data_IF_773154106473
#
_entry.id   IF_773154106473
#
_cell.length_a   1.000
_cell.length_b   1.000
_cell.length_c   1.000
_cell.angle_alpha   90.00
_cell.angle_beta   90.00
_cell.angle_gamma   90.00
#
_symmetry.space_group_name_H-M   'P 1'
#
loop_
_entity.id
_entity.type
_entity.pdbx_description
1 polymer ?
2 non-polymer ?
3 non-polymer ?
4 non-polymer ?
5 non-polymer ?
6 water ?
#
# COMPACT_ATOMS: atom_id res chain seq x y z
N UNK A 2 -8.51 11.01 -20.77
CA UNK A 2 -7.96 11.40 -19.43
C UNK A 2 -6.97 12.54 -19.55
N UNK A 3 -6.00 12.38 -20.46
CA UNK A 3 -5.13 13.44 -21.02
C UNK A 3 -4.97 14.77 -20.27
N UNK A 4 -5.89 15.70 -20.52
CA UNK A 4 -5.70 17.10 -20.09
C UNK A 4 -6.15 17.32 -18.66
N UNK A 5 -5.21 17.79 -17.82
CA UNK A 5 -5.50 18.13 -16.43
C UNK A 5 -5.26 19.62 -16.18
N UNK A 6 -6.27 20.31 -15.69
CA UNK A 6 -6.12 21.71 -15.30
C UNK A 6 -6.53 21.84 -13.84
N UNK A 7 -5.55 22.18 -13.00
CA UNK A 7 -5.80 22.44 -11.59
C UNK A 7 -6.68 23.69 -11.48
N UNK A 8 -7.70 23.60 -10.62
CA UNK A 8 -8.72 24.63 -10.45
C UNK A 8 -8.59 25.27 -9.06
N UNK A 9 -8.47 24.43 -8.04
CA UNK A 9 -8.40 24.94 -6.68
C UNK A 9 -7.65 23.92 -5.83
N UNK A 10 -6.95 24.43 -4.83
CA UNK A 10 -6.37 23.60 -3.76
C UNK A 10 -6.71 24.24 -2.41
N UNK A 11 -7.69 23.63 -1.74
CA UNK A 11 -8.12 24.08 -0.43
C UNK A 11 -7.51 23.20 0.65
N UNK A 12 -6.90 23.83 1.64
CA UNK A 12 -6.38 23.12 2.80
C UNK A 12 -7.53 22.85 3.80
N UNK A 13 -7.79 21.58 4.06
CA UNK A 13 -8.87 21.17 4.97
C UNK A 13 -8.34 21.03 6.40
N UNK A 14 -7.07 20.68 6.50
CA UNK A 14 -6.41 20.48 7.76
C UNK A 14 -4.93 20.76 7.60
N UNK A 15 -4.40 21.63 8.46
CA UNK A 15 -2.98 21.99 8.51
C UNK A 15 -2.45 21.73 9.93
N UNK A 16 -3.05 20.75 10.61
CA UNK A 16 -2.74 20.42 12.02
C UNK A 16 -1.27 20.10 12.27
N UNK A 17 -0.71 19.28 11.39
CA UNK A 17 0.63 18.72 11.56
C UNK A 17 1.07 18.24 10.19
N UNK A 18 0.34 17.23 9.69
CA UNK A 18 0.37 16.83 8.29
C UNK A 18 -0.75 17.65 7.62
N UNK A 19 -0.93 17.50 6.31
CA UNK A 19 -1.87 18.37 5.61
C UNK A 19 -2.91 17.60 4.77
N UNK A 20 -4.18 17.92 4.98
CA UNK A 20 -5.27 17.38 4.17
C UNK A 20 -5.77 18.48 3.23
N UNK A 21 -5.74 18.16 1.94
CA UNK A 21 -6.14 19.05 0.86
C UNK A 21 -7.46 18.60 0.25
N UNK A 22 -8.16 19.54 -0.36
CA UNK A 22 -9.24 19.22 -1.25
C UNK A 22 -8.82 19.85 -2.58
N UNK A 23 -8.47 19.01 -3.54
CA UNK A 23 -7.95 19.49 -4.85
C UNK A 23 -9.01 19.35 -5.93
N UNK A 24 -9.30 20.47 -6.60
CA UNK A 24 -10.28 20.48 -7.69
C UNK A 24 -9.51 20.64 -8.96
N UNK A 25 -9.77 19.77 -9.93
CA UNK A 25 -9.12 19.87 -11.24
C UNK A 25 -10.10 19.42 -12.30
N UNK A 26 -9.93 19.97 -13.50
CA UNK A 26 -10.70 19.56 -14.65
C UNK A 26 -9.91 18.51 -15.43
N UNK A 27 -10.64 17.46 -15.79
CA UNK A 27 -10.09 16.33 -16.48
C UNK A 27 -10.89 16.13 -17.76
N UNK A 28 -10.20 16.14 -18.88
CA UNK A 28 -10.83 15.94 -20.17
C UNK A 28 -10.77 14.46 -20.48
N UNK A 29 -11.93 13.85 -20.67
CA UNK A 29 -11.99 12.41 -20.88
C UNK A 29 -11.68 12.16 -22.34
N UNK A 30 -11.53 10.89 -22.74
CA UNK A 30 -11.06 10.58 -24.09
C UNK A 30 -12.10 10.95 -25.14
N UNK A 31 -13.38 10.79 -24.78
CA UNK A 31 -14.52 11.27 -25.57
C UNK A 31 -14.57 12.80 -25.67
N UNK A 32 -13.69 13.46 -24.91
CA UNK A 32 -13.54 14.91 -25.01
C UNK A 32 -14.38 15.64 -23.99
N UNK A 33 -15.13 14.88 -23.19
CA UNK A 33 -15.97 15.44 -22.16
C UNK A 33 -15.10 15.97 -21.01
N UNK A 34 -15.49 17.11 -20.45
CA UNK A 34 -14.75 17.70 -19.33
C UNK A 34 -15.48 17.46 -18.00
N UNK A 35 -14.77 16.78 -17.09
CA UNK A 35 -15.28 16.45 -15.77
C UNK A 35 -14.47 17.18 -14.73
N UNK A 36 -15.17 17.84 -13.82
CA UNK A 36 -14.50 18.43 -12.66
C UNK A 36 -14.47 17.49 -11.45
N UNK A 37 -13.29 17.00 -11.12
CA UNK A 37 -13.09 16.17 -9.93
C UNK A 37 -12.79 17.05 -8.74
N UNK A 38 -13.30 16.65 -7.59
CA UNK A 38 -12.90 17.22 -6.31
C UNK A 38 -12.42 16.05 -5.43
N UNK A 39 -11.15 16.08 -5.02
CA UNK A 39 -10.51 14.92 -4.41
C UNK A 39 -9.75 15.35 -3.18
N UNK A 40 -9.96 14.63 -2.08
CA UNK A 40 -9.18 14.82 -0.86
C UNK A 40 -7.81 14.19 -1.04
N UNK A 41 -6.77 14.92 -0.64
CA UNK A 41 -5.42 14.42 -0.73
C UNK A 41 -4.75 14.62 0.62
N UNK A 42 -4.34 13.51 1.22
CA UNK A 42 -3.70 13.57 2.51
C UNK A 42 -2.21 13.46 2.30
N UNK A 43 -1.49 14.51 2.70
CA UNK A 43 -0.03 14.59 2.60
C UNK A 43 0.64 14.45 3.98
N UNK A 44 1.12 13.25 4.29
CA UNK A 44 1.85 13.02 5.53
C UNK A 44 3.35 12.72 5.28
N UNK A 45 3.83 13.11 4.11
CA UNK A 45 5.21 12.88 3.72
C UNK A 45 5.50 11.47 3.24
N UNK A 46 6.74 11.27 2.82
CA UNK A 46 7.24 9.99 2.31
C UNK A 46 8.03 9.21 3.35
N UNK A 47 8.31 7.95 3.05
CA UNK A 47 8.92 7.01 4.00
C UNK A 47 9.89 6.03 3.38
N UNK A 48 10.66 5.35 4.23
CA UNK A 48 11.56 4.29 3.82
C UNK A 48 11.39 3.10 4.75
N UNK A 49 11.62 1.91 4.22
CA UNK A 49 11.49 0.69 5.00
C UNK A 49 12.61 -0.23 4.60
N UNK A 50 13.01 -1.10 5.52
CA UNK A 50 14.12 -2.02 5.29
C UNK A 50 13.88 -3.40 5.92
N UNK A 51 13.92 -4.43 5.09
CA UNK A 51 13.95 -5.79 5.62
C UNK A 51 15.39 -6.20 5.92
N UNK A 52 15.59 -6.61 7.18
CA UNK A 52 16.86 -7.14 7.64
C UNK A 52 16.84 -8.66 7.58
N UNK A 53 17.86 -9.25 6.94
CA UNK A 53 17.97 -10.70 6.83
C UNK A 53 19.36 -11.25 7.22
N UNK A 54 19.42 -12.54 7.50
CA UNK A 54 20.65 -13.21 7.86
C UNK A 54 20.71 -14.48 7.05
N UNK A 55 21.73 -14.59 6.19
CA UNK A 55 21.86 -15.73 5.29
C UNK A 55 22.37 -16.97 6.03
N UNK A 56 23.30 -16.79 6.95
CA UNK A 56 23.81 -17.89 7.78
C UNK A 56 22.79 -18.45 8.77
N UNK A 57 22.09 -17.57 9.49
CA UNK A 57 21.06 -17.96 10.46
C UNK A 57 19.73 -18.32 9.80
N UNK A 58 19.50 -17.77 8.60
CA UNK A 58 18.25 -17.94 7.83
C UNK A 58 17.05 -17.24 8.49
N UNK A 59 17.35 -16.08 9.08
CA UNK A 59 16.38 -15.32 9.88
C UNK A 59 16.09 -13.95 9.28
N UNK A 60 14.95 -13.37 9.65
CA UNK A 60 14.70 -11.95 9.38
C UNK A 60 14.46 -11.23 10.69
N UNK A 61 14.73 -9.91 10.71
CA UNK A 61 14.40 -9.06 11.86
C UNK A 61 13.30 -8.08 11.44
N UNK A 62 12.21 -8.11 12.20
CA UNK A 62 11.05 -7.24 12.02
C UNK A 62 10.78 -6.54 13.33
N UNK A 63 9.89 -5.54 13.29
CA UNK A 63 9.51 -4.78 14.48
C UNK A 63 8.00 -4.95 14.76
N UNK A 64 7.62 -4.99 16.02
CA UNK A 64 6.21 -4.99 16.42
C UNK A 64 5.94 -3.75 17.28
N UNK A 65 4.96 -2.94 16.86
CA UNK A 65 4.53 -1.75 17.64
C UNK A 65 3.05 -1.47 17.47
N UNK A 66 2.51 -0.68 18.39
CA UNK A 66 1.13 -0.23 18.36
C UNK A 66 0.88 0.78 17.23
N UNK A 67 -0.11 0.46 16.41
CA UNK A 67 -0.49 1.28 15.29
C UNK A 67 -1.94 1.68 15.49
N UNK A 68 -2.16 2.90 15.93
CA UNK A 68 -3.51 3.34 16.26
C UNK A 68 -4.48 3.28 15.07
N UNK A 69 -3.99 3.52 13.85
CA UNK A 69 -4.83 3.53 12.65
C UNK A 69 -5.41 2.15 12.32
N UNK A 70 -4.68 1.16 12.79
CA UNK A 70 -4.97 -0.26 12.71
C UNK A 70 -5.94 -0.66 13.84
N UNK A 71 -5.66 -0.15 15.03
CA UNK A 71 -6.48 -0.37 16.24
C UNK A 71 -7.96 0.05 16.08
N UNK A 72 -8.19 1.18 15.41
CA UNK A 72 -9.56 1.65 15.13
C UNK A 72 -10.22 0.91 13.92
N UNK A 73 -9.43 0.08 13.24
CA UNK A 73 -9.94 -0.60 12.03
C UNK A 73 -9.68 -2.10 12.01
N UNK A 74 -10.18 -2.81 13.02
CA UNK A 74 -10.15 -4.27 13.08
C UNK A 74 -8.94 -4.98 13.69
N UNK A 75 -7.87 -4.24 14.00
CA UNK A 75 -6.72 -4.87 14.62
C UNK A 75 -6.88 -4.76 16.15
N UNK A 76 -7.42 -5.84 16.74
CA UNK A 76 -7.87 -5.83 18.13
C UNK A 76 -6.92 -5.19 19.15
N UNK A 77 -5.66 -5.59 19.13
CA UNK A 77 -4.67 -5.10 20.09
C UNK A 77 -3.99 -3.83 19.58
N UNK A 78 -4.17 -3.55 18.28
CA UNK A 78 -3.48 -2.48 17.61
C UNK A 78 -2.04 -2.82 17.24
N UNK A 79 -1.53 -3.94 17.76
CA UNK A 79 -0.15 -4.33 17.49
C UNK A 79 0.05 -4.84 16.06
N UNK A 80 1.09 -4.34 15.43
CA UNK A 80 1.36 -4.73 14.05
C UNK A 80 2.82 -5.13 13.86
N UNK A 81 3.04 -6.21 13.12
CA UNK A 81 4.36 -6.67 12.72
C UNK A 81 4.68 -6.06 11.38
N UNK A 82 5.77 -5.31 11.35
CA UNK A 82 6.25 -4.63 10.15
C UNK A 82 7.74 -4.74 9.99
N UNK A 83 8.21 -4.55 8.76
CA UNK A 83 9.60 -4.25 8.50
C UNK A 83 9.93 -2.89 9.14
N UNK A 84 11.18 -2.74 9.58
CA UNK A 84 11.67 -1.45 10.08
C UNK A 84 11.36 -0.37 9.06
N UNK A 85 10.82 0.76 9.54
CA UNK A 85 10.49 1.84 8.64
C UNK A 85 10.51 3.20 9.31
N UNK A 86 10.68 4.24 8.52
CA UNK A 86 10.39 5.57 9.05
C UNK A 86 10.05 6.60 8.01
N UNK A 87 9.57 7.74 8.50
CA UNK A 87 9.34 8.89 7.64
C UNK A 87 10.69 9.45 7.19
N UNK A 88 10.79 9.80 5.91
CA UNK A 88 11.91 10.55 5.34
C UNK A 88 11.93 11.97 5.88
N UNK A 89 12.57 12.15 7.02
CA UNK A 89 12.40 13.37 7.79
C UNK A 89 13.52 14.36 7.51
N UNK A 90 13.41 15.04 6.36
CA UNK A 90 14.44 15.98 5.89
C UNK A 90 15.71 15.24 5.45
N UNK A 91 15.62 13.91 5.45
CA UNK A 91 16.75 13.07 5.06
C UNK A 91 16.53 12.40 3.70
N UNK A 92 17.64 12.11 3.01
CA UNK A 92 17.62 11.26 1.82
C UNK A 92 17.18 9.84 2.25
N UNK A 93 16.57 9.05 1.35
CA UNK A 93 16.07 7.73 1.75
C UNK A 93 17.09 6.85 2.48
N UNK A 94 18.28 6.70 1.91
CA UNK A 94 19.33 5.89 2.50
C UNK A 94 19.80 6.39 3.87
N UNK A 95 19.85 7.71 4.04
CA UNK A 95 20.24 8.34 5.31
C UNK A 95 19.17 8.10 6.39
N UNK A 96 17.91 8.38 6.04
CA UNK A 96 16.76 8.05 6.88
C UNK A 96 16.79 6.59 7.34
N UNK A 97 16.96 5.66 6.41
CA UNK A 97 16.76 4.24 6.72
C UNK A 97 17.87 3.58 7.55
N UNK A 98 19.11 4.01 7.33
CA UNK A 98 20.25 3.56 8.14
C UNK A 98 20.10 4.05 9.58
N UNK A 99 19.59 5.28 9.73
CA UNK A 99 19.30 5.85 11.04
C UNK A 99 18.11 5.11 11.70
N UNK A 100 17.07 4.78 10.94
CA UNK A 100 15.93 4.02 11.51
C UNK A 100 16.35 2.60 11.89
N UNK A 101 17.27 2.02 11.12
CA UNK A 101 17.77 0.68 11.42
C UNK A 101 18.50 0.61 12.78
N UNK A 102 19.23 1.69 13.11
CA UNK A 102 19.93 1.78 14.40
C UNK A 102 18.94 1.96 15.54
N UNK A 103 18.01 2.90 15.37
CA UNK A 103 17.04 3.27 16.39
C UNK A 103 16.01 2.17 16.69
N UNK A 104 15.42 1.59 15.64
CA UNK A 104 14.33 0.62 15.80
C UNK A 104 14.81 -0.79 16.10
N UNK A 105 15.85 -1.24 15.40
CA UNK A 105 16.40 -2.60 15.57
C UNK A 105 17.78 -2.50 16.22
N UNK A 107 20.76 -2.27 14.91
CA UNK A 107 21.80 -2.68 13.98
C UNK A 107 22.23 -1.51 13.10
N UNK A 108 23.53 -1.24 13.05
CA UNK A 108 24.09 -0.28 12.10
C UNK A 108 24.60 -1.03 10.86
N UNK A 109 23.66 -1.30 9.96
CA UNK A 109 23.89 -2.12 8.76
C UNK A 109 25.01 -1.59 7.86
N UNK A 110 25.61 -2.51 7.09
CA UNK A 110 26.58 -2.19 6.06
C UNK A 110 25.84 -1.95 4.75
N UNK A 111 26.13 -2.77 3.74
CA UNK A 111 25.50 -2.62 2.42
C UNK A 111 23.97 -2.77 2.49
N UNK A 112 23.26 -1.80 1.95
CA UNK A 112 21.81 -1.93 1.73
C UNK A 112 21.57 -2.10 0.24
N UNK A 113 20.48 -2.77 -0.11
CA UNK A 113 20.03 -2.84 -1.49
C UNK A 113 18.65 -2.20 -1.61
N UNK A 114 18.52 -1.24 -2.52
CA UNK A 114 17.22 -0.63 -2.82
C UNK A 114 16.49 -1.44 -3.89
N UNK A 115 15.19 -1.68 -3.67
CA UNK A 115 14.38 -2.50 -4.57
C UNK A 115 13.58 -1.65 -5.53
N UNK A 116 12.81 -0.72 -4.97
CA UNK A 116 11.90 0.17 -5.71
C UNK A 116 11.34 1.24 -4.78
N UNK A 117 10.60 2.18 -5.37
CA UNK A 117 9.91 3.23 -4.65
C UNK A 117 8.44 3.14 -5.09
N UNK A 118 7.53 2.95 -4.14
CA UNK A 118 6.13 2.63 -4.46
C UNK A 118 5.13 3.51 -3.73
N UNK A 119 4.13 4.00 -4.46
CA UNK A 119 2.95 4.63 -3.84
C UNK A 119 2.08 3.56 -3.20
N UNK A 120 1.89 3.65 -1.88
CA UNK A 120 1.22 2.58 -1.12
C UNK A 120 -0.31 2.71 -1.08
N UNK A 121 -0.82 3.94 -1.11
CA UNK A 121 -2.29 4.19 -1.04
C UNK A 121 -2.68 5.39 -1.89
N UNK A 122 -2.60 5.24 -3.24
CA UNK A 122 -2.71 6.41 -4.16
C UNK A 122 -4.11 6.99 -4.36
N UNK A 123 -5.13 6.29 -3.87
CA UNK A 123 -6.53 6.78 -3.90
C UNK A 123 -6.64 8.15 -3.27
N UNK A 124 -6.02 8.31 -2.10
CA UNK A 124 -6.15 9.55 -1.35
C UNK A 124 -4.94 10.01 -0.54
N UNK A 125 -3.82 9.29 -0.67
CA UNK A 125 -2.63 9.55 0.14
C UNK A 125 -1.42 9.67 -0.77
N UNK A 126 -0.59 10.69 -0.54
CA UNK A 126 0.57 10.99 -1.38
C UNK A 126 1.68 9.97 -1.21
N UNK A 127 1.66 9.26 -0.09
CA UNK A 127 2.83 8.55 0.42
C UNK A 127 3.55 7.66 -0.61
N UNK A 128 4.84 7.93 -0.77
CA UNK A 128 5.77 7.10 -1.54
C UNK A 128 6.74 6.42 -0.56
N UNK A 129 6.84 5.09 -0.63
CA UNK A 129 7.79 4.34 0.18
C UNK A 129 8.99 3.82 -0.61
N UNK A 130 10.20 4.12 -0.12
CA UNK A 130 11.48 3.59 -0.63
C UNK A 130 11.77 2.28 0.08
N UNK A 131 11.88 1.20 -0.69
CA UNK A 131 12.09 -0.16 -0.17
C UNK A 131 13.55 -0.57 -0.28
N UNK A 132 14.08 -1.11 0.81
CA UNK A 132 15.46 -1.58 0.88
C UNK A 132 15.48 -2.95 1.54
N UNK A 133 16.54 -3.72 1.28
CA UNK A 133 16.87 -4.90 2.08
C UNK A 133 18.32 -4.74 2.53
N UNK A 134 18.70 -5.43 3.61
CA UNK A 134 20.09 -5.45 4.06
C UNK A 134 20.38 -6.60 5.00
N UNK A 135 21.60 -7.13 4.89
CA UNK A 135 22.07 -8.19 5.77
C UNK A 135 22.40 -7.62 7.13
N UNK A 136 22.17 -8.42 8.17
CA UNK A 136 22.55 -8.04 9.51
C UNK A 136 23.34 -9.16 10.20
N UNK A 137 24.15 -8.77 11.16
CA UNK A 137 24.95 -9.72 11.94
C UNK A 137 25.16 -9.15 13.32
N UNK A 138 25.85 -9.90 14.18
CA UNK A 138 26.20 -9.43 15.52
C UNK A 138 27.54 -8.69 15.50
N UNK A 139 27.90 -8.22 14.30
CA UNK A 139 29.04 -7.34 14.06
C UNK A 139 28.57 -5.88 14.12
N UNK A 140 27.36 -5.65 13.61
CA UNK A 140 26.82 -4.31 13.38
C UNK A 140 25.90 -3.78 14.50
N UNK A 141 25.87 -4.48 15.62
CA UNK A 141 25.12 -4.04 16.79
C UNK A 141 25.83 -2.84 17.44
N UNK A 150 13.64 -2.67 24.31
CA UNK A 150 13.38 -2.23 25.69
C UNK A 150 12.27 -1.16 25.73
N UNK A 151 11.70 -0.86 24.57
CA UNK A 151 10.73 0.21 24.41
C UNK A 151 9.39 -0.38 23.95
N UNK A 152 8.46 0.50 23.52
CA UNK A 152 7.21 0.08 22.92
C UNK A 152 7.43 -0.59 21.56
N UNK A 153 8.63 -0.45 21.03
CA UNK A 153 9.01 -1.07 19.76
C UNK A 153 9.80 -2.35 20.02
N UNK A 154 9.16 -3.48 19.76
CA UNK A 154 9.73 -4.80 20.03
C UNK A 154 10.48 -5.31 18.81
N UNK A 155 11.73 -5.72 19.02
CA UNK A 155 12.54 -6.25 17.94
C UNK A 155 12.26 -7.76 17.81
N UNK A 156 11.76 -8.17 16.65
CA UNK A 156 11.45 -9.57 16.40
C UNK A 156 12.47 -10.23 15.47
N UNK A 157 13.18 -11.25 15.96
CA UNK A 157 14.00 -12.05 15.06
C UNK A 157 13.33 -13.40 14.87
N UNK A 158 12.91 -13.68 13.64
CA UNK A 158 12.24 -14.94 13.37
C UNK A 158 12.81 -15.71 12.18
N UNK A 159 12.57 -17.03 12.12
CA UNK A 159 12.90 -17.77 10.90
C UNK A 159 12.15 -17.19 9.70
N UNK A 160 12.84 -17.04 8.57
CA UNK A 160 12.20 -16.62 7.34
C UNK A 160 11.02 -17.50 6.97
N UNK A 161 11.16 -18.82 7.13
CA UNK A 161 10.07 -19.78 6.91
C UNK A 161 8.84 -19.51 7.77
N UNK A 162 9.06 -19.06 9.00
CA UNK A 162 7.98 -18.65 9.89
C UNK A 162 7.31 -17.36 9.40
N UNK A 163 8.12 -16.38 8.99
CA UNK A 163 7.62 -15.10 8.50
C UNK A 163 6.70 -15.31 7.29
N UNK A 164 7.11 -16.19 6.40
CA UNK A 164 6.30 -16.57 5.24
C UNK A 164 4.96 -17.20 5.62
N UNK A 165 5.00 -18.07 6.63
CA UNK A 165 3.81 -18.74 7.15
C UNK A 165 2.82 -17.78 7.78
N UNK A 166 3.33 -16.75 8.45
CA UNK A 166 2.52 -15.70 9.10
C UNK A 166 1.82 -14.76 8.10
N UNK A 167 2.30 -14.73 6.87
CA UNK A 167 1.62 -14.04 5.76
C UNK A 167 0.36 -14.86 5.40
N UNK A 168 0.50 -16.19 5.38
CA UNK A 168 -0.59 -17.12 5.07
C UNK A 168 -1.71 -17.13 6.12
N UNK A 169 -1.35 -17.27 7.40
CA UNK A 169 -2.33 -17.20 8.49
C UNK A 169 -2.97 -15.81 8.71
N UNK A 170 -2.31 -14.75 8.24
CA UNK A 170 -2.79 -13.38 8.48
C UNK A 170 -2.08 -12.66 9.62
N UNK A 171 -1.21 -13.37 10.33
CA UNK A 171 -0.42 -12.81 11.45
C UNK A 171 0.47 -11.62 11.05
N UNK A 172 0.98 -11.64 9.82
CA UNK A 172 1.63 -10.49 9.23
C UNK A 172 0.68 -10.02 8.13
N UNK A 173 0.24 -8.76 8.24
CA UNK A 173 -0.84 -8.25 7.41
C UNK A 173 -0.60 -6.80 7.11
N UNK A 174 0.68 -6.47 6.88
CA UNK A 174 1.12 -5.15 6.48
C UNK A 174 1.68 -5.18 5.07
N UNK A 175 1.20 -4.25 4.24
CA UNK A 175 1.54 -4.23 2.82
C UNK A 175 3.02 -4.27 2.50
N UNK A 176 3.78 -3.31 3.04
CA UNK A 176 5.19 -3.13 2.69
C UNK A 176 6.03 -4.31 3.16
N UNK A 177 5.64 -4.87 4.31
CA UNK A 177 6.30 -6.01 4.94
C UNK A 177 6.17 -7.27 4.06
N UNK A 178 4.95 -7.60 3.68
CA UNK A 178 4.67 -8.71 2.75
C UNK A 178 5.39 -8.50 1.41
N UNK A 179 5.30 -7.28 0.88
CA UNK A 179 6.09 -6.91 -0.30
C UNK A 179 7.57 -7.27 -0.13
N UNK A 180 8.16 -6.89 0.99
CA UNK A 180 9.58 -7.15 1.24
C UNK A 180 9.91 -8.62 1.43
N UNK A 181 9.03 -9.35 2.12
CA UNK A 181 9.28 -10.78 2.40
C UNK A 181 9.17 -11.65 1.15
N UNK A 182 8.21 -11.29 0.30
CA UNK A 182 8.04 -11.92 -1.02
C UNK A 182 9.23 -11.68 -1.94
N UNK A 183 9.78 -10.46 -1.87
CA UNK A 183 10.98 -10.12 -2.60
C UNK A 183 12.17 -10.98 -2.16
N UNK A 184 12.34 -11.16 -0.85
CA UNK A 184 13.44 -11.97 -0.33
C UNK A 184 13.31 -13.45 -0.75
N UNK A 185 12.07 -13.93 -0.75
CA UNK A 185 11.73 -15.28 -1.15
C UNK A 185 12.22 -15.60 -2.57
N UNK A 186 11.98 -14.68 -3.49
CA UNK A 186 12.26 -14.85 -4.91
C UNK A 186 13.72 -14.51 -5.28
N UNK A 187 14.41 -13.82 -4.38
CA UNK A 187 15.75 -13.30 -4.61
C UNK A 187 16.81 -14.39 -4.57
N UNK A 188 16.60 -15.38 -3.69
CA UNK A 188 17.52 -16.50 -3.49
C UNK A 188 18.59 -16.24 -2.44
N UNK A 189 18.61 -15.01 -1.90
CA UNK A 189 19.53 -14.65 -0.80
C UNK A 189 19.40 -15.57 0.41
N UNK A 190 18.13 -16.17 0.57
CA UNK A 190 17.86 -17.09 1.68
C UNK A 190 17.89 -18.56 1.24
N UNK A 191 18.32 -18.82 0.00
CA UNK A 191 18.44 -20.19 -0.52
C UNK A 191 19.71 -20.94 -0.05
N UNK B 3 0.43 -3.68 26.17
CA UNK B 3 -0.86 -4.32 26.56
C UNK B 3 -1.97 -3.28 26.39
N UNK B 4 -2.30 -2.58 27.47
CA UNK B 4 -3.49 -1.70 27.57
C UNK B 4 -3.42 -0.41 26.76
N UNK B 5 -4.48 -0.17 25.99
CA UNK B 5 -4.69 1.08 25.24
C UNK B 5 -6.00 1.72 25.65
N UNK B 6 -5.95 3.03 25.89
CA UNK B 6 -7.11 3.81 26.32
C UNK B 6 -7.26 5.04 25.42
N UNK B 7 -8.42 5.12 24.77
CA UNK B 7 -8.75 6.25 23.94
C UNK B 7 -9.09 7.43 24.85
N UNK B 8 -8.36 8.52 24.70
CA UNK B 8 -8.52 9.70 25.54
C UNK B 8 -9.43 10.76 24.89
N UNK B 9 -9.17 11.04 23.61
CA UNK B 9 -9.97 12.01 22.88
C UNK B 9 -9.88 11.63 21.41
N UNK B 10 -10.98 11.80 20.70
CA UNK B 10 -10.98 11.59 19.25
C UNK B 10 -11.63 12.85 18.67
N UNK B 11 -10.78 13.75 18.20
CA UNK B 11 -11.20 15.01 17.60
C UNK B 11 -11.33 14.82 16.10
N UNK B 12 -12.46 15.28 15.57
CA UNK B 12 -12.72 15.18 14.15
C UNK B 12 -12.14 16.45 13.52
N UNK B 13 -11.11 16.26 12.69
CA UNK B 13 -10.39 17.36 12.08
C UNK B 13 -11.03 17.74 10.77
N UNK B 14 -11.66 16.75 10.13
CA UNK B 14 -12.34 16.94 8.86
C UNK B 14 -13.25 15.73 8.64
N UNK B 15 -14.44 15.97 8.10
CA UNK B 15 -15.41 14.89 7.80
C UNK B 15 -16.36 15.21 6.61
N UNK B 16 -15.89 15.15 5.36
CA UNK B 16 -16.81 15.31 4.21
C UNK B 16 -17.44 14.02 3.67
N UNK B 17 -16.60 13.07 3.29
CA UNK B 17 -17.03 11.73 2.93
C UNK B 17 -16.18 10.83 3.76
N UNK B 18 -14.87 11.07 3.68
CA UNK B 18 -13.86 10.46 4.54
C UNK B 18 -13.62 11.34 5.74
N UNK B 19 -12.95 10.78 6.75
CA UNK B 19 -12.81 11.41 8.07
C UNK B 19 -11.33 11.44 8.49
N UNK B 20 -10.85 12.63 8.83
CA UNK B 20 -9.56 12.82 9.51
C UNK B 20 -9.74 13.01 11.00
N UNK B 21 -9.03 12.19 11.79
CA UNK B 21 -9.09 12.20 13.25
C UNK B 21 -7.78 12.69 13.81
N UNK B 22 -7.83 13.30 15.00
CA UNK B 22 -6.64 13.43 15.82
C UNK B 22 -6.93 12.65 17.10
N UNK B 23 -6.21 11.56 17.31
CA UNK B 23 -6.52 10.63 18.39
C UNK B 23 -5.47 10.70 19.49
N UNK B 24 -5.94 11.04 20.70
CA UNK B 24 -5.11 11.01 21.87
C UNK B 24 -5.38 9.68 22.55
N UNK B 25 -4.31 8.96 22.84
CA UNK B 25 -4.44 7.71 23.56
C UNK B 25 -3.30 7.50 24.54
N UNK B 26 -3.55 6.66 25.55
CA UNK B 26 -2.56 6.33 26.56
C UNK B 26 -2.18 4.85 26.37
N UNK B 27 -0.88 4.61 26.24
CA UNK B 27 -0.34 3.27 26.02
C UNK B 27 0.38 2.83 27.28
N UNK B 28 0.02 1.67 27.79
CA UNK B 28 0.67 1.08 28.95
C UNK B 28 1.82 0.14 28.54
N UNK B 29 2.97 0.31 29.19
CA UNK B 29 4.16 -0.47 28.89
C UNK B 29 4.20 -1.75 29.71
N UNK B 30 5.28 -2.53 29.59
CA UNK B 30 5.55 -3.70 30.44
C UNK B 30 5.59 -3.31 31.92
N UNK B 31 6.45 -2.34 32.23
CA UNK B 31 6.59 -1.75 33.56
C UNK B 31 5.24 -1.37 34.19
N UNK B 32 4.34 -0.84 33.35
CA UNK B 32 3.07 -0.28 33.80
C UNK B 32 3.05 1.23 33.67
N UNK B 34 2.26 4.69 32.09
CA UNK B 34 1.31 5.11 31.05
C UNK B 34 1.91 6.26 30.24
N UNK B 35 1.95 6.11 28.92
CA UNK B 35 2.49 7.16 28.04
C UNK B 35 1.42 7.69 27.08
N UNK B 36 1.28 9.01 27.05
CA UNK B 36 0.31 9.67 26.20
C UNK B 36 0.86 10.03 24.82
N UNK B 37 0.09 9.66 23.79
CA UNK B 37 0.45 9.92 22.40
C UNK B 37 -0.72 10.61 21.73
N UNK B 38 -0.40 11.39 20.69
CA UNK B 38 -1.41 11.99 19.83
C UNK B 38 -1.03 11.79 18.36
N UNK B 39 -1.94 11.16 17.59
CA UNK B 39 -1.70 10.78 16.20
C UNK B 39 -2.87 11.14 15.30
N UNK B 40 -2.58 11.66 14.11
CA UNK B 40 -3.60 11.76 13.08
C UNK B 40 -3.87 10.42 12.43
N UNK B 41 -5.15 10.18 12.13
CA UNK B 41 -5.60 8.94 11.53
C UNK B 41 -6.61 9.29 10.47
N UNK B 42 -6.31 8.89 9.23
CA UNK B 42 -7.15 9.20 8.08
C UNK B 42 -7.93 7.94 7.73
N UNK B 43 -9.25 8.05 7.80
CA UNK B 43 -10.15 6.92 7.58
C UNK B 43 -10.90 7.11 6.23
N UNK B 44 -10.40 6.44 5.19
CA UNK B 44 -11.07 6.46 3.90
C UNK B 44 -11.86 5.16 3.63
N UNK B 45 -11.92 4.26 4.61
CA UNK B 45 -12.57 3.00 4.38
C UNK B 45 -11.62 1.94 3.82
N UNK B 46 -12.14 0.71 3.75
CA UNK B 46 -11.40 -0.42 3.17
C UNK B 46 -11.79 -0.65 1.70
N UNK B 47 -11.01 -1.47 1.01
CA UNK B 47 -11.19 -1.67 -0.41
C UNK B 47 -10.78 -3.06 -0.82
N UNK B 48 -10.90 -3.34 -2.12
CA UNK B 48 -10.47 -4.60 -2.72
C UNK B 48 -9.79 -4.31 -4.03
N UNK B 49 -8.91 -5.23 -4.45
CA UNK B 49 -8.15 -5.13 -5.67
C UNK B 49 -8.06 -6.51 -6.31
N UNK B 50 -7.92 -6.54 -7.62
CA UNK B 50 -7.81 -7.81 -8.31
C UNK B 50 -6.85 -7.73 -9.49
N UNK B 51 -6.01 -8.75 -9.57
CA UNK B 51 -5.21 -8.93 -10.76
C UNK B 51 -5.85 -10.00 -11.65
N UNK B 52 -6.16 -9.58 -12.88
CA UNK B 52 -6.65 -10.50 -13.93
C UNK B 52 -5.52 -11.06 -14.79
N UNK B 53 -5.54 -12.38 -15.03
CA UNK B 53 -4.45 -13.01 -15.80
C UNK B 53 -4.95 -14.01 -16.83
N UNK B 54 -4.20 -14.17 -17.93
CA UNK B 54 -4.57 -15.10 -18.98
C UNK B 54 -3.41 -16.02 -19.28
N UNK B 55 -3.50 -17.27 -18.80
CA UNK B 55 -2.46 -18.28 -18.96
C UNK B 55 -2.24 -18.78 -20.38
N UNK B 56 -3.20 -18.53 -21.26
CA UNK B 56 -3.11 -18.94 -22.65
C UNK B 56 -2.32 -17.88 -23.39
N UNK B 57 -2.74 -16.64 -23.18
CA UNK B 57 -2.13 -15.48 -23.81
C UNK B 57 -0.91 -14.95 -23.05
N UNK B 58 -0.76 -15.32 -21.78
CA UNK B 58 0.34 -14.86 -20.92
C UNK B 58 0.25 -13.36 -20.66
N UNK B 59 -0.99 -12.86 -20.66
CA UNK B 59 -1.26 -11.46 -20.48
C UNK B 59 -1.82 -11.20 -19.05
N UNK B 60 -1.65 -9.98 -18.57
CA UNK B 60 -2.46 -9.49 -17.44
C UNK B 60 -3.32 -8.31 -17.89
N UNK B 61 -4.38 -8.01 -17.14
CA UNK B 61 -5.13 -6.77 -17.34
C UNK B 61 -4.95 -5.87 -16.13
N UNK B 62 -4.47 -4.66 -16.41
CA UNK B 62 -4.29 -3.60 -15.42
C UNK B 62 -5.08 -2.38 -15.90
N UNK B 63 -5.07 -1.32 -15.09
CA UNK B 63 -5.74 -0.07 -15.51
C UNK B 63 -4.79 1.09 -15.30
N UNK B 64 -5.14 2.22 -15.88
CA UNK B 64 -4.37 3.43 -15.75
C UNK B 64 -5.36 4.58 -15.65
N UNK B 65 -5.19 5.41 -14.62
CA UNK B 65 -6.01 6.60 -14.43
C UNK B 65 -5.18 7.65 -13.70
N UNK B 66 -5.68 8.89 -13.74
CA UNK B 66 -5.07 10.03 -13.07
C UNK B 66 -5.31 9.90 -11.59
N UNK B 67 -4.22 9.95 -10.84
CA UNK B 67 -4.22 9.96 -9.36
C UNK B 67 -3.56 11.24 -8.89
N UNK B 68 -4.38 12.20 -8.48
CA UNK B 68 -3.92 13.54 -8.10
C UNK B 68 -2.92 13.50 -6.91
N UNK B 69 -3.12 12.55 -6.01
CA UNK B 69 -2.24 12.32 -4.88
C UNK B 69 -0.81 11.94 -5.28
N UNK B 70 -0.65 11.22 -6.40
CA UNK B 70 0.71 10.95 -6.98
C UNK B 70 1.26 12.13 -7.80
N UNK B 71 0.35 12.85 -8.46
CA UNK B 71 0.65 14.03 -9.27
C UNK B 71 1.38 15.09 -8.48
N UNK B 72 0.96 15.26 -7.22
CA UNK B 72 1.50 16.31 -6.36
C UNK B 72 2.78 15.85 -5.65
N UNK B 73 3.21 14.63 -5.97
CA UNK B 73 4.33 13.99 -5.29
C UNK B 73 5.19 13.10 -6.20
N UNK B 74 5.80 13.67 -7.24
CA UNK B 74 6.77 12.95 -8.08
C UNK B 74 6.31 12.33 -9.40
N UNK B 75 5.02 12.07 -9.51
CA UNK B 75 4.48 11.45 -10.70
C UNK B 75 4.05 12.52 -11.70
N UNK B 76 4.95 12.83 -12.64
CA UNK B 76 4.81 13.97 -13.53
C UNK B 76 3.44 14.10 -14.16
N UNK B 77 2.99 13.06 -14.83
CA UNK B 77 1.71 13.11 -15.49
C UNK B 77 0.52 12.88 -14.54
N UNK B 78 0.78 12.26 -13.38
CA UNK B 78 -0.28 11.81 -12.46
C UNK B 78 -0.95 10.49 -12.85
N UNK B 79 -0.64 10.01 -14.06
CA UNK B 79 -1.15 8.73 -14.51
C UNK B 79 -0.45 7.59 -13.81
N UNK B 80 -1.25 6.64 -13.35
CA UNK B 80 -0.73 5.55 -12.52
C UNK B 80 -1.33 4.27 -13.00
N UNK B 81 -0.46 3.30 -13.23
CA UNK B 81 -0.87 1.96 -13.65
C UNK B 81 -1.11 1.17 -12.38
N UNK B 82 -2.31 0.60 -12.25
CA UNK B 82 -2.65 -0.17 -11.04
C UNK B 82 -3.46 -1.36 -11.42
N UNK B 83 -3.58 -2.28 -10.49
CA UNK B 83 -4.58 -3.31 -10.60
C UNK B 83 -5.95 -2.65 -10.33
N UNK B 84 -6.97 -3.16 -11.03
CA UNK B 84 -8.36 -2.82 -10.72
C UNK B 84 -8.63 -2.89 -9.21
N UNK B 85 -9.31 -1.86 -8.66
CA UNK B 85 -9.56 -1.73 -7.23
C UNK B 85 -10.68 -0.77 -6.97
N UNK B 86 -11.35 -0.94 -5.85
CA UNK B 86 -12.28 0.08 -5.44
C UNK B 86 -12.54 -0.05 -3.97
N UNK B 87 -13.24 0.94 -3.43
CA UNK B 87 -13.64 0.93 -2.02
C UNK B 87 -14.82 -0.02 -1.80
N UNK B 88 -14.83 -0.70 -0.65
CA UNK B 88 -15.91 -1.62 -0.31
C UNK B 88 -17.30 -0.98 -0.32
N UNK B 89 -17.40 0.26 0.19
CA UNK B 89 -18.69 0.99 0.15
C UNK B 89 -19.83 0.06 0.61
N UNK B 90 -19.60 -0.61 1.75
CA UNK B 90 -20.58 -1.54 2.39
C UNK B 90 -20.97 -2.83 1.66
N UNK B 91 -20.22 -3.21 0.64
CA UNK B 91 -20.37 -4.54 0.03
C UNK B 91 -19.32 -5.45 0.66
N UNK B 92 -19.58 -6.75 0.71
CA UNK B 92 -18.52 -7.71 1.04
C UNK B 92 -17.42 -7.64 -0.04
N UNK B 93 -16.15 -7.93 0.33
CA UNK B 93 -15.02 -7.84 -0.64
C UNK B 93 -15.24 -8.46 -2.04
N UNK B 94 -15.70 -9.71 -2.11
CA UNK B 94 -15.93 -10.36 -3.39
C UNK B 94 -17.02 -9.68 -4.23
N UNK B 95 -18.11 -9.25 -3.59
CA UNK B 95 -19.17 -8.48 -4.25
C UNK B 95 -18.60 -7.19 -4.83
N UNK B 96 -17.91 -6.41 -4.00
CA UNK B 96 -17.23 -5.20 -4.44
C UNK B 96 -16.35 -5.47 -5.65
N UNK B 97 -15.50 -6.50 -5.58
CA UNK B 97 -14.46 -6.71 -6.60
C UNK B 97 -14.96 -7.17 -8.02
N UNK B 98 -16.04 -7.95 -8.07
CA UNK B 98 -16.58 -8.40 -9.35
C UNK B 98 -17.21 -7.21 -10.05
N UNK B 99 -17.98 -6.45 -9.27
CA UNK B 99 -18.54 -5.14 -9.65
C UNK B 99 -17.48 -4.18 -10.17
N UNK B 100 -16.45 -3.88 -9.36
CA UNK B 100 -15.32 -3.06 -9.85
C UNK B 100 -14.65 -3.61 -11.11
N UNK B 101 -14.46 -4.93 -11.17
CA UNK B 101 -13.80 -5.50 -12.34
C UNK B 101 -14.56 -5.27 -13.65
N UNK B 102 -15.88 -5.49 -13.66
CA UNK B 102 -16.63 -5.28 -14.91
C UNK B 102 -16.76 -3.78 -15.27
N UNK B 103 -16.88 -2.92 -14.25
CA UNK B 103 -16.97 -1.47 -14.47
C UNK B 103 -15.69 -0.92 -15.07
N UNK B 104 -14.58 -1.27 -14.42
CA UNK B 104 -13.27 -0.75 -14.79
C UNK B 104 -12.61 -1.47 -15.96
N UNK B 105 -12.73 -2.80 -16.01
CA UNK B 105 -12.00 -3.57 -17.07
C UNK B 105 -12.89 -4.10 -18.18
N UNK B 106 -14.19 -4.21 -17.92
CA UNK B 106 -15.09 -4.79 -18.89
C UNK B 106 -15.27 -6.29 -18.82
N UNK B 107 -14.55 -6.94 -17.90
CA UNK B 107 -14.58 -8.41 -17.77
C UNK B 107 -15.51 -8.88 -16.67
N UNK B 108 -16.39 -9.82 -16.99
CA UNK B 108 -17.20 -10.52 -16.00
C UNK B 108 -16.36 -11.68 -15.46
N UNK B 109 -15.75 -11.52 -14.29
CA UNK B 109 -14.84 -12.56 -13.81
C UNK B 109 -15.61 -13.82 -13.34
N UNK B 110 -14.97 -14.97 -13.51
CA UNK B 110 -15.48 -16.27 -13.03
C UNK B 110 -15.01 -16.47 -11.59
N UNK B 111 -14.32 -17.58 -11.33
CA UNK B 111 -13.79 -17.90 -10.01
C UNK B 111 -12.64 -16.95 -9.64
N UNK B 112 -12.59 -16.53 -8.37
CA UNK B 112 -11.52 -15.66 -7.87
C UNK B 112 -10.75 -16.35 -6.74
N UNK B 113 -9.51 -15.92 -6.49
CA UNK B 113 -8.72 -16.42 -5.38
C UNK B 113 -8.32 -15.28 -4.44
N UNK B 114 -8.77 -15.39 -3.21
CA UNK B 114 -8.41 -14.47 -2.13
C UNK B 114 -7.02 -14.79 -1.65
N UNK B 115 -6.18 -13.77 -1.54
CA UNK B 115 -4.79 -13.95 -1.13
C UNK B 115 -4.56 -13.54 0.33
N UNK B 116 -4.92 -12.30 0.65
CA UNK B 116 -4.71 -11.74 1.99
C UNK B 116 -5.46 -10.44 2.07
N UNK B 117 -5.42 -9.84 3.25
CA UNK B 117 -6.03 -8.55 3.51
C UNK B 117 -5.01 -7.77 4.34
N UNK B 118 -4.53 -6.67 3.76
CA UNK B 118 -3.35 -6.00 4.28
C UNK B 118 -3.65 -4.54 4.56
N UNK B 119 -3.20 -4.07 5.73
CA UNK B 119 -3.07 -2.62 5.97
C UNK B 119 -1.96 -2.05 5.09
N UNK B 120 -2.28 -1.04 4.27
CA UNK B 120 -1.31 -0.54 3.29
C UNK B 120 -0.46 0.63 3.75
N UNK B 121 -1.00 1.45 4.65
CA UNK B 121 -0.27 2.63 5.15
C UNK B 121 -0.59 2.88 6.61
N UNK B 122 -0.13 1.99 7.50
CA UNK B 122 -0.64 1.96 8.87
C UNK B 122 -0.08 3.01 9.83
N UNK B 123 0.83 3.86 9.35
CA UNK B 123 1.38 4.97 10.11
C UNK B 123 0.24 5.90 10.44
N UNK B 124 -0.57 6.31 9.47
CA UNK B 124 -1.72 7.16 9.81
C UNK B 124 -2.97 7.00 8.92
N UNK B 125 -3.09 5.86 8.26
CA UNK B 125 -4.27 5.61 7.40
C UNK B 125 -4.82 4.26 7.83
N UNK B 126 -6.15 4.14 7.92
CA UNK B 126 -6.78 2.91 8.38
C UNK B 126 -6.77 1.78 7.33
N UNK B 127 -6.64 2.19 6.06
CA UNK B 127 -6.96 1.37 4.92
C UNK B 127 -6.44 -0.04 4.98
N UNK B 128 -7.38 -0.98 4.88
CA UNK B 128 -7.09 -2.39 4.66
C UNK B 128 -7.60 -2.77 3.26
N UNK B 129 -6.75 -3.41 2.46
CA UNK B 129 -7.11 -3.86 1.11
C UNK B 129 -7.24 -5.41 1.07
N UNK B 130 -8.36 -5.90 0.54
CA UNK B 130 -8.56 -7.33 0.20
C UNK B 130 -8.00 -7.61 -1.17
N UNK B 131 -7.05 -8.54 -1.23
CA UNK B 131 -6.35 -8.91 -2.47
C UNK B 131 -6.95 -10.15 -3.10
N UNK B 132 -7.22 -10.07 -4.40
CA UNK B 132 -7.70 -11.19 -5.19
C UNK B 132 -6.89 -11.32 -6.49
N UNK B 133 -6.92 -12.54 -7.04
CA UNK B 133 -6.57 -12.78 -8.43
C UNK B 133 -7.67 -13.65 -9.05
N UNK B 134 -7.73 -13.63 -10.36
CA UNK B 134 -8.70 -14.44 -11.08
C UNK B 134 -8.18 -14.60 -12.48
N UNK B 135 -8.34 -15.82 -12.98
CA UNK B 135 -8.09 -16.08 -14.38
C UNK B 135 -9.22 -15.45 -15.21
N UNK B 136 -8.85 -14.85 -16.34
CA UNK B 136 -9.84 -14.36 -17.31
C UNK B 136 -9.69 -15.03 -18.68
N UNK B 137 -10.80 -15.01 -19.42
CA UNK B 137 -10.85 -15.45 -20.81
C UNK B 137 -11.40 -14.32 -21.68
N UNK B 138 -11.01 -14.31 -22.96
CA UNK B 138 -11.45 -13.32 -23.93
C UNK B 138 -12.96 -13.32 -24.10
N UNK B 139 -13.57 -14.49 -23.93
CA UNK B 139 -15.02 -14.61 -24.04
C UNK B 139 -15.76 -14.13 -22.78
N UNK B 140 -15.01 -13.55 -21.84
CA UNK B 140 -15.62 -12.99 -20.62
C UNK B 140 -15.68 -11.46 -20.65
N UNK B 141 -15.17 -10.88 -21.73
CA UNK B 141 -15.27 -9.43 -21.96
C UNK B 141 -16.65 -8.98 -22.45
N UNK B 142 -17.45 -8.44 -21.53
CA UNK B 142 -18.79 -7.98 -21.85
C UNK B 142 -18.85 -6.57 -22.46
N UNK B 143 -17.88 -5.73 -22.13
CA UNK B 143 -17.85 -4.32 -22.56
C UNK B 143 -16.42 -3.74 -22.55
N UNK B 144 -16.27 -2.45 -22.80
CA UNK B 144 -14.93 -1.85 -22.88
C UNK B 144 -14.28 -1.43 -21.54
N UNK B 145 -15.01 -1.56 -20.43
CA UNK B 145 -14.55 -1.05 -19.12
C UNK B 145 -14.51 0.46 -19.09
N UNK B 146 -13.49 1.05 -18.43
CA UNK B 146 -13.30 2.52 -18.39
C UNK B 146 -13.89 3.27 -17.20
N UNK B 147 -14.52 2.51 -16.29
CA UNK B 147 -15.19 3.08 -15.13
C UNK B 147 -16.58 3.66 -15.41
N UNK B 148 -17.20 4.18 -14.36
CA UNK B 148 -18.53 4.75 -14.39
C UNK B 148 -18.49 6.06 -13.62
N UNK B 149 -19.61 6.78 -13.61
CA UNK B 149 -19.75 8.06 -12.91
C UNK B 149 -18.62 9.01 -13.39
N UNK B 150 -17.82 9.56 -12.48
CA UNK B 150 -16.71 10.45 -12.86
C UNK B 150 -15.34 9.75 -13.14
N UNK B 151 -15.33 8.42 -13.18
CA UNK B 151 -14.08 7.70 -13.41
C UNK B 151 -13.62 7.88 -14.85
N UNK B 152 -12.29 7.91 -15.04
CA UNK B 152 -11.71 8.00 -16.36
C UNK B 152 -10.54 7.03 -16.42
N UNK B 153 -10.85 5.83 -16.89
CA UNK B 153 -9.94 4.70 -16.76
C UNK B 153 -9.54 4.13 -18.12
N UNK B 154 -8.23 3.93 -18.30
CA UNK B 154 -7.66 3.29 -19.45
C UNK B 154 -7.41 1.79 -19.09
N UNK B 155 -7.87 0.89 -19.95
CA UNK B 155 -7.71 -0.53 -19.66
C UNK B 155 -6.46 -0.99 -20.40
N UNK B 156 -5.57 -1.67 -19.68
CA UNK B 156 -4.31 -2.13 -20.25
C UNK B 156 -4.22 -3.65 -20.15
N UNK B 157 -4.19 -4.30 -21.31
CA UNK B 157 -3.90 -5.70 -21.41
C UNK B 157 -2.50 -5.78 -21.97
N UNK B 158 -1.61 -6.47 -21.27
CA UNK B 158 -0.22 -6.49 -21.69
C UNK B 158 0.46 -7.78 -21.27
N UNK B 159 1.57 -8.14 -21.96
CA UNK B 159 2.34 -9.29 -21.54
C UNK B 159 2.72 -9.19 -20.06
N UNK B 160 2.48 -10.29 -19.34
CA UNK B 160 2.82 -10.38 -17.95
C UNK B 160 4.33 -10.17 -17.73
N UNK B 161 5.17 -10.70 -18.61
CA UNK B 161 6.61 -10.43 -18.53
C UNK B 161 6.90 -8.93 -18.66
N UNK B 162 6.13 -8.24 -19.54
CA UNK B 162 6.21 -6.78 -19.69
C UNK B 162 5.82 -6.00 -18.41
N UNK B 163 4.72 -6.37 -17.73
CA UNK B 163 4.36 -5.70 -16.46
C UNK B 163 5.40 -5.91 -15.38
N UNK B 164 5.98 -7.11 -15.35
CA UNK B 164 7.10 -7.40 -14.43
C UNK B 164 8.32 -6.49 -14.67
N UNK B 165 8.69 -6.26 -15.92
CA UNK B 165 9.87 -5.42 -16.17
C UNK B 165 9.60 -3.92 -15.98
N UNK B 166 8.33 -3.53 -16.08
CA UNK B 166 7.85 -2.17 -15.70
C UNK B 166 7.98 -1.88 -14.21
N UNK B 167 8.05 -2.93 -13.40
CA UNK B 167 8.34 -2.77 -11.98
C UNK B 167 9.80 -2.35 -11.81
N UNK B 168 10.68 -2.98 -12.59
CA UNK B 168 12.11 -2.62 -12.61
C UNK B 168 12.36 -1.21 -13.21
N UNK B 169 11.64 -0.85 -14.27
CA UNK B 169 11.84 0.46 -14.88
C UNK B 169 11.11 1.60 -14.16
N UNK B 170 10.19 1.25 -13.26
CA UNK B 170 9.40 2.25 -12.54
C UNK B 170 8.13 2.67 -13.26
N UNK B 171 7.83 2.08 -14.41
CA UNK B 171 6.55 2.34 -15.11
C UNK B 171 5.37 1.80 -14.32
N UNK B 172 5.60 0.78 -13.49
CA UNK B 172 4.67 0.36 -12.45
C UNK B 172 5.32 0.64 -11.09
N UNK B 173 4.64 1.45 -10.29
CA UNK B 173 5.18 1.98 -9.05
C UNK B 173 4.09 2.11 -7.98
N UNK B 174 3.15 1.15 -8.00
CA UNK B 174 2.01 1.11 -7.09
C UNK B 174 2.13 -0.14 -6.21
N UNK B 175 1.99 0.04 -4.89
CA UNK B 175 2.20 -1.05 -3.91
C UNK B 175 1.35 -2.30 -4.10
N UNK B 176 0.01 -2.15 -4.10
CA UNK B 176 -0.85 -3.33 -4.32
C UNK B 176 -0.59 -4.07 -5.66
N UNK B 177 -0.28 -3.31 -6.71
CA UNK B 177 -0.06 -3.85 -8.05
C UNK B 177 1.22 -4.67 -8.10
N UNK B 178 2.29 -4.17 -7.49
CA UNK B 178 3.55 -4.91 -7.42
C UNK B 178 3.38 -6.16 -6.56
N UNK B 179 2.68 -6.03 -5.44
CA UNK B 179 2.33 -7.16 -4.61
C UNK B 179 1.61 -8.29 -5.40
N UNK B 180 0.65 -7.91 -6.27
CA UNK B 180 -0.12 -8.90 -7.05
C UNK B 180 0.74 -9.54 -8.13
N UNK B 181 1.46 -8.70 -8.86
CA UNK B 181 2.33 -9.12 -9.94
C UNK B 181 3.39 -10.09 -9.40
N UNK B 182 4.01 -9.75 -8.27
CA UNK B 182 5.00 -10.64 -7.65
C UNK B 182 4.36 -11.93 -7.11
N UNK B 183 3.17 -11.83 -6.53
CA UNK B 183 2.39 -13.03 -6.15
C UNK B 183 2.09 -13.98 -7.34
N UNK B 184 1.69 -13.40 -8.47
CA UNK B 184 1.43 -14.20 -9.66
C UNK B 184 2.73 -14.90 -10.16
N UNK B 185 3.84 -14.18 -10.11
CA UNK B 185 5.11 -14.73 -10.61
C UNK B 185 5.55 -15.94 -9.76
N UNK B 186 5.43 -15.79 -8.44
CA UNK B 186 5.81 -16.85 -7.50
C UNK B 186 4.89 -18.09 -7.63
N UNK B 187 3.72 -17.92 -8.25
CA UNK B 187 2.70 -18.96 -8.32
C UNK B 187 2.89 -20.01 -9.41
N UNK B 188 3.71 -19.70 -10.42
CA UNK B 188 3.94 -20.56 -11.61
C UNK B 188 2.73 -20.73 -12.53
N UNK B 189 1.61 -20.11 -12.16
CA UNK B 189 0.39 -20.15 -12.96
C UNK B 189 0.60 -19.67 -14.39
N UNK B 190 1.56 -18.75 -14.57
CA UNK B 190 1.86 -18.17 -15.91
C UNK B 190 3.00 -18.86 -16.64
N UNK B 191 3.59 -19.89 -16.03
CA UNK B 191 4.71 -20.64 -16.65
C UNK B 191 4.38 -21.26 -17.99
X LIG C 1 9.18 3.28 12.52
X LIG D 1 -14.08 1.81 -9.53
X LIG E 1 -11.04 2.20 -8.80
X LIG F 1 -3.60 -21.27 -7.63
X LIG G 1 -1.92 -2.90 31.81
X LIG H 1 -19.47 -12.40 -4.61
X LIG H 1 -19.99 -12.71 -3.29
X LIG H 1 -20.51 -12.36 -5.73
X LIG H 1 -21.12 -11.06 -5.86
X LIG H 1 -21.01 -10.48 -7.18
X LIG H 1 -21.62 -9.07 -7.17
X LIG H 1 -20.68 -8.01 -7.49
X LIG I 1 2.84 2.41 -20.49
X LIG I 1 1.40 1.99 -20.18
X LIG I 1 2.98 3.93 -20.61
X LIG I 1 3.31 1.68 -21.75
X LIG I 1 3.75 2.02 -19.39
X LIG I 1 0.64 3.03 -19.61
X LIG I 1 3.07 4.50 -19.31
X LIG I 1 2.85 0.34 -21.76
X LIG J 1 -15.15 6.95 10.38
X LIG J 1 -13.87 7.43 10.75
X LIG J 1 -15.90 7.95 9.51
X LIG J 1 -17.03 8.45 10.22
X LIG J 1 -17.59 9.63 9.64
X LIG J 1 -19.10 9.64 9.78
X LIG J 1 -19.60 10.94 9.44
#
# INVERSE_FOLDING_TARGET
MTQQITLIKDKILSDNYFTLHNITYDLTRKDGEVIRHKREVYDRGNGATILLYNTKKKTVVLIRQFRVATWVNGNESGQLIESCAGLLDNDEPEVCIRKEAIEETGYEVGEVRKLFELYMSPGGVTELIHFFIAEYSDNQRANAGGGVEDEAIEVLELPFSQALEMIKTGEIRDGKTVLLLNYLQTSHLMD
MTQQITLIKDKILSDNYFTLHNITYDLTRKDGEVIRHKREVYDRGNGATILLYNTKKKTVVLIRQFRVATWVNGNESGQLIESCAGLLDNDEPEVCIRKEAIEETGYEVGEVRKLFELYMSPGGVTELIHFFIAEYSDNQRANAGGGVEDEAIEVLELPFSQALEMIKTGEIRDGKTVLLLNYLQTSHLMD
MG MG
MG MG
MG MG
CL CL
CL CL
PEG C1 O1 C2 O2 C3 C4 O4
TRS C C1 C2 C3 N O1 O2 O3
PEG C1 O1 C2 O2 C3 C4 O4
#
